data_IF_934772971287
#
_entry.id   IF_934772971287
#
_cell.length_a   1.000
_cell.length_b   1.000
_cell.length_c   1.000
_cell.angle_alpha   90.00
_cell.angle_beta   90.00
_cell.angle_gamma   90.00
#
_symmetry.space_group_name_H-M   'P 1'
#
loop_
_entity.id
_entity.type
_entity.pdbx_description
1 polymer ?
#
# COMPACT_ATOMS: atom_id res chain seq x y z
N UNK A 1 -6.68 21.36 16.44
CA UNK A 1 -5.61 20.44 16.58
C UNK A 1 -5.47 19.90 17.79
N UNK A 2 -5.47 19.12 18.76
CA UNK A 2 -5.18 18.99 20.11
C UNK A 2 -3.79 18.26 20.10
N UNK A 3 -3.29 18.17 21.50
CA UNK A 3 -1.49 17.89 21.02
C UNK A 3 -1.45 16.05 21.07
N UNK A 4 -1.43 15.59 20.83
CA UNK A 4 -1.77 14.23 20.00
C UNK A 4 -1.70 13.98 18.86
N UNK A 5 -3.16 14.79 18.44
CA UNK A 5 -2.89 15.07 16.76
C UNK A 5 -2.05 16.07 16.48
N UNK A 6 -1.49 16.66 16.89
CA UNK A 6 -0.66 16.78 16.49
C UNK A 6 1.01 16.75 16.35
N UNK A 7 1.29 15.92 17.68
CA UNK A 7 2.46 14.42 17.43
C UNK A 7 2.14 13.90 16.33
N UNK A 8 0.99 13.03 16.32
CA UNK A 8 0.65 11.83 15.35
C UNK A 8 1.08 13.05 13.71
N UNK A 9 0.93 14.02 13.46
CA UNK A 9 1.05 15.33 12.32
C UNK A 9 2.42 15.11 12.01
N UNK A 10 3.26 15.51 13.27
CA UNK A 10 4.53 15.50 12.92
C UNK A 10 5.65 14.41 13.12
N UNK A 11 4.85 13.22 13.71
CA UNK A 11 5.55 12.07 13.42
C UNK A 11 5.91 11.76 11.95
N UNK A 12 4.50 11.74 11.61
CA UNK A 12 4.02 10.68 10.32
C UNK A 12 4.69 11.89 9.17
N UNK A 13 4.52 13.43 9.36
CA UNK A 13 5.20 14.20 8.31
C UNK A 13 6.79 14.79 8.25
N UNK A 14 7.17 14.31 9.43
CA UNK A 14 8.76 14.33 9.52
C UNK A 14 9.00 13.36 8.74
N UNK A 15 8.53 12.01 9.41
CA UNK A 15 9.00 10.85 8.29
C UNK A 15 9.10 11.14 6.97
N UNK A 16 7.56 11.76 6.16
CA UNK A 16 7.51 11.47 4.73
C UNK A 16 8.85 12.76 4.65
N UNK A 17 8.46 13.97 4.98
CA UNK A 17 10.02 14.86 4.68
C UNK A 17 11.91 14.35 4.65
N UNK A 18 11.74 13.66 5.90
CA UNK A 18 13.21 12.99 5.79
C UNK A 18 13.53 11.69 5.01
N UNK A 19 12.20 11.71 4.39
CA UNK A 19 12.80 10.37 2.79
C UNK A 19 12.80 11.02 1.61
N UNK A 20 12.36 12.12 2.10
CA UNK A 20 12.23 13.14 0.42
C UNK A 20 11.07 13.26 0.34
N UNK A 21 9.47 12.84 0.48
CA UNK A 21 8.27 12.89 0.52
C UNK A 21 7.65 14.09 0.46
N UNK A 22 6.77 14.18 -0.26
CA UNK A 22 5.81 15.60 -0.42
C UNK A 22 4.44 15.59 -0.25
N UNK A 23 3.97 15.55 0.98
CA UNK A 23 2.24 14.70 1.45
C UNK A 23 1.34 15.64 0.42
N UNK A 24 1.54 16.52 -0.39
CA UNK A 24 1.05 17.80 -0.91
C UNK A 24 1.41 17.60 -2.31
N UNK A 25 2.38 16.65 -2.70
CA UNK A 25 2.58 16.94 -3.91
C UNK A 25 1.47 16.07 -4.92
N UNK A 26 0.97 17.07 -6.27
CA UNK A 26 -0.03 16.33 -6.97
C UNK A 26 0.10 14.87 -7.89
N UNK A 27 1.50 14.16 -7.52
CA UNK A 27 1.63 13.76 -8.34
C UNK A 27 2.51 12.43 -6.98
N UNK A 28 2.43 11.24 -7.49
CA UNK A 28 2.82 9.83 -6.44
C UNK A 28 4.06 9.80 -6.61
N UNK A 29 4.46 10.52 -7.39
CA UNK A 29 6.00 10.77 -7.88
C UNK A 29 7.17 11.45 -7.11
N UNK A 30 6.07 12.53 -6.11
CA UNK A 30 6.64 13.06 -4.97
C UNK A 30 6.34 12.82 -3.83
N UNK A 31 5.04 12.03 -3.61
CA UNK A 31 4.57 11.13 -2.25
C UNK A 31 5.43 10.11 -1.54
N UNK A 32 5.65 9.47 -0.73
CA UNK A 32 6.34 8.45 -0.24
C UNK A 32 6.39 8.11 1.22
N UNK A 33 5.99 8.54 1.97
CA UNK A 33 5.43 7.75 3.40
C UNK A 33 4.08 8.43 3.54
N UNK A 34 3.71 9.26 3.61
CA UNK A 34 2.37 9.93 3.62
C UNK A 34 1.38 9.86 2.52
N UNK A 35 0.39 9.26 2.53
CA UNK A 35 -0.16 9.34 1.19
C UNK A 35 -0.98 10.25 1.07
N UNK A 36 -1.53 10.54 2.10
CA UNK A 36 -3.10 11.93 2.11
C UNK A 36 -3.00 12.62 3.31
N UNK A 37 -3.34 13.72 3.03
CA UNK A 37 -3.68 14.74 4.24
C UNK A 37 -5.45 15.53 3.82
N UNK A 38 -6.48 14.68 4.17
CA UNK A 38 -7.44 15.59 4.09
C UNK A 38 -8.19 16.41 5.50
N UNK A 39 -7.55 16.14 5.95
CA UNK A 39 -7.76 16.85 7.20
C UNK A 39 -7.72 18.95 6.89
N UNK A 40 -8.47 19.56 7.45
CA UNK A 40 -8.52 21.03 7.18
C UNK A 40 -7.83 21.66 8.19
N UNK A 41 -7.27 20.71 9.01
CA UNK A 41 -6.08 21.09 10.62
C UNK A 41 -4.66 21.95 9.91
N UNK A 42 -4.06 22.69 10.05
CA UNK A 42 -2.60 23.35 9.12
C UNK A 42 -2.00 21.89 9.07
N UNK A 43 -0.93 22.04 8.35
CA UNK A 43 0.48 21.32 8.01
C UNK A 43 1.02 21.23 9.31
N UNK A 44 1.78 20.55 9.42
CA UNK A 44 2.99 20.96 10.99
C UNK A 44 4.16 21.59 10.82
N UNK A 45 4.81 21.91 11.90
CA UNK A 45 5.93 22.92 11.49
C UNK A 45 7.12 21.82 10.24
N UNK A 46 7.15 19.98 10.77
CA UNK A 46 7.53 19.17 10.35
C UNK A 46 7.51 19.43 8.75
N UNK A 47 6.27 20.05 8.22
CA UNK A 47 6.09 20.01 6.83
C UNK A 47 6.70 21.65 6.59
N UNK A 48 5.98 22.84 6.62
CA UNK A 48 6.13 23.94 6.49
C UNK A 48 7.43 24.69 6.94
N UNK A 49 8.27 24.35 7.88
CA UNK A 49 9.49 24.85 7.82
C UNK A 49 10.44 25.37 7.08
N UNK A 50 11.35 26.06 6.58
CA UNK A 50 12.17 26.56 5.73
C UNK A 50 13.35 25.19 5.44
N UNK A 51 13.70 24.58 6.41
CA UNK A 51 14.71 23.67 6.05
C UNK A 51 14.12 22.06 5.73
N UNK A 52 12.77 22.16 5.79
CA UNK A 52 11.93 20.52 5.50
C UNK A 52 11.62 20.66 4.06
N UNK A 53 11.61 22.27 3.35
CA UNK A 53 11.25 22.63 1.84
C UNK A 53 13.06 22.03 0.74
N UNK A 54 14.02 22.63 1.89
CA UNK A 54 15.28 22.50 1.52
C UNK A 54 15.30 20.75 1.23
N UNK A 55 14.85 19.90 2.22
CA UNK A 55 15.05 18.23 2.60
C UNK A 55 14.30 17.64 0.94
N UNK A 56 13.27 17.59 1.23
CA UNK A 56 12.54 17.60 -0.10
C UNK A 56 13.09 17.84 -1.39
N UNK A 57 13.58 19.04 -1.44
CA UNK A 57 14.42 19.75 -2.85
C UNK A 57 15.80 18.81 -3.02
N UNK A 58 16.31 18.67 -2.08
CA UNK A 58 17.43 17.91 -1.95
C UNK A 58 17.04 15.49 -2.17
N UNK A 59 16.08 15.46 -2.15
CA UNK A 59 15.75 14.34 -2.27
C UNK A 59 15.80 13.44 -1.14
N UNK A 60 15.41 14.17 0.25
CA UNK A 60 15.85 13.36 1.73
C UNK A 60 17.23 13.09 1.54
N UNK A 61 16.59 11.85 2.64
CA UNK A 61 18.28 10.73 3.36
C UNK A 61 18.54 9.67 1.93
N UNK A 62 20.00 10.05 1.61
CA UNK A 62 20.85 9.58 1.24
C UNK A 62 20.65 10.12 -0.67
N UNK A 63 20.06 11.48 -0.44
CA UNK A 63 19.83 12.86 -1.44
C UNK A 63 21.35 13.47 -1.92
N UNK A 64 20.77 14.59 -1.87
CA UNK A 64 22.17 15.47 -2.79
C UNK A 64 22.88 16.17 -1.65
N UNK A 65 22.02 16.28 -0.53
CA UNK A 65 22.24 17.39 0.51
C UNK A 65 21.99 16.87 2.11
N UNK A 66 23.38 16.24 2.44
CA UNK A 66 23.46 15.46 4.17
C UNK A 66 23.15 16.52 5.14
N UNK A 67 23.66 17.82 4.52
CA UNK A 67 23.67 19.29 5.14
C UNK A 67 22.03 19.85 6.08
N UNK A 68 21.52 19.88 4.48
CA UNK A 68 19.80 19.55 4.88
C UNK A 68 19.23 18.82 6.16
N UNK A 69 19.70 17.38 6.17
CA UNK A 69 18.97 16.62 7.17
C UNK A 69 19.54 16.64 7.96
N UNK A 70 20.83 17.00 8.40
CA UNK A 70 21.43 17.86 9.75
C UNK A 70 20.45 18.72 10.36
N UNK A 71 20.98 19.97 9.56
CA UNK A 71 19.80 20.83 10.25
C UNK A 71 18.31 20.67 10.52
N UNK A 72 17.85 20.22 9.57
CA UNK A 72 15.79 19.37 9.89
C UNK A 72 16.50 19.04 10.93
N UNK A 73 16.60 17.95 11.29
CA UNK A 73 16.60 16.94 12.60
C UNK A 73 16.95 17.96 13.92
N UNK A 74 17.48 19.15 13.78
CA UNK A 74 18.24 20.08 15.04
C UNK A 74 16.98 21.19 15.41
N UNK A 75 16.73 20.65 14.00
CA UNK A 75 15.24 22.25 14.10
C UNK A 75 14.05 21.56 14.44
N UNK A 76 13.76 19.97 14.06
CA UNK A 76 12.68 19.66 14.07
C UNK A 76 12.64 18.70 15.42
N UNK A 77 11.90 18.41 16.30
CA UNK A 77 12.00 17.34 17.61
C UNK A 77 11.15 16.26 16.92
N UNK A 78 11.47 15.31 16.25
CA UNK A 78 11.05 14.03 15.23
C UNK A 78 10.59 13.26 15.97
N UNK A 79 12.08 12.62 16.97
CA UNK A 79 11.80 11.39 17.97
C UNK A 79 11.42 12.00 19.46
N UNK A 80 10.97 13.10 19.78
CA UNK A 80 10.25 13.09 20.29
C UNK A 80 8.88 13.49 20.15
N UNK A 81 8.24 13.98 19.03
CA UNK A 81 7.12 13.69 18.41
C UNK A 81 6.66 12.16 18.85
N UNK A 82 7.48 11.48 18.01
CA UNK A 82 7.22 9.11 17.71
C UNK A 82 7.18 9.43 19.18
N UNK A 83 7.92 9.77 20.27
CA UNK A 83 7.74 8.95 21.73
C UNK A 83 6.67 9.91 22.48
N UNK A 84 6.31 11.16 22.31
CA UNK A 84 4.97 11.36 22.70
C UNK A 84 3.76 10.47 21.91
N UNK A 85 3.43 10.10 20.78
CA UNK A 85 2.76 9.12 20.63
C UNK A 85 2.65 8.01 21.44
N UNK A 86 3.54 7.11 21.14
CA UNK A 86 3.68 6.18 21.76
C UNK A 86 3.57 5.83 23.68
N UNK A 87 3.88 7.21 24.27
CA UNK A 87 3.43 7.35 25.53
C UNK A 87 1.93 7.59 25.22
N UNK A 88 1.43 8.50 24.84
CA UNK A 88 -0.08 8.58 24.87
C UNK A 88 -0.71 7.36 23.91
N UNK A 89 -0.49 6.58 22.96
CA UNK A 89 -1.25 5.48 23.34
C UNK A 89 -1.06 4.23 24.24
N UNK A 90 -0.11 4.69 25.36
CA UNK A 90 -0.41 3.71 26.55
C UNK A 90 -1.83 4.38 27.64
N UNK A 91 -2.00 5.20 27.47
CA UNK A 91 -2.42 6.01 28.10
C UNK A 91 -4.31 5.60 27.88
N UNK A 92 -4.40 5.47 26.15
CA UNK A 92 -5.75 5.52 25.47
C UNK A 92 -6.03 3.97 25.41
N UNK A 93 -5.33 3.29 25.77
CA UNK A 93 -5.96 1.28 25.38
C UNK A 93 -6.73 1.56 24.19
N UNK A 94 -7.25 0.35 24.41
CA UNK A 94 -8.01 -0.04 23.60
C UNK A 94 -7.43 -0.19 21.85
N UNK A 95 -8.18 -0.72 20.79
CA UNK A 95 -7.89 -0.35 19.58
C UNK A 95 -6.85 0.79 19.17
N UNK A 96 -8.01 1.98 19.27
CA UNK A 96 -6.82 3.73 19.11
C UNK A 96 -5.23 3.23 19.50
N UNK A 97 -5.48 3.11 21.05
CA UNK A 97 -3.62 3.06 21.95
C UNK A 97 -3.36 1.98 20.87
N UNK A 98 -3.56 0.63 20.69
CA UNK A 98 -2.86 0.08 19.86
C UNK A 98 -2.51 0.19 18.58
N UNK A 99 -3.16 0.67 17.75
CA UNK A 99 -3.04 1.60 16.86
C UNK A 99 -1.84 2.53 16.29
N UNK A 100 -1.92 3.64 17.70
CA UNK A 100 -0.88 4.23 17.69
C UNK A 100 0.23 4.06 17.98
N UNK A 101 0.59 2.94 19.63
CA UNK A 101 1.76 2.30 19.02
C UNK A 101 2.77 1.36 18.29
N UNK A 102 1.67 0.72 16.92
CA UNK A 102 2.42 0.30 16.38
C UNK A 102 2.87 1.09 14.99
N UNK A 103 1.85 2.44 15.00
CA UNK A 103 2.34 3.51 14.36
C UNK A 103 3.63 4.11 14.86
N UNK A 104 3.57 4.63 15.87
CA UNK A 104 5.26 5.27 16.48
C UNK A 104 6.34 3.93 16.53
N UNK A 105 6.20 2.84 16.56
CA UNK A 105 6.89 1.81 16.36
C UNK A 105 7.75 2.36 15.42
N UNK A 106 6.50 1.97 14.00
CA UNK A 106 7.37 2.10 12.98
C UNK A 106 7.88 3.25 12.28
N UNK A 107 7.69 4.19 12.97
CA UNK A 107 8.19 5.66 12.63
C UNK A 107 9.43 5.62 13.41
N UNK A 108 9.74 5.35 14.63
CA UNK A 108 11.06 4.82 15.13
C UNK A 108 11.83 4.25 14.21
N UNK A 109 11.51 2.76 13.75
CA UNK A 109 12.35 2.33 12.58
C UNK A 109 12.71 3.43 11.61
N UNK A 110 11.70 3.50 11.09
CA UNK A 110 11.72 4.51 9.90
C UNK A 110 13.01 5.63 10.14
N UNK A 111 12.85 6.11 11.40
CA UNK A 111 14.12 6.79 11.64
C UNK A 111 15.31 6.16 11.83
N UNK A 112 15.44 5.49 12.26
CA UNK A 112 16.40 4.25 12.95
C UNK A 112 17.28 4.24 11.56
N UNK A 113 16.56 4.08 10.34
CA UNK A 113 16.89 3.55 8.91
C UNK A 113 17.47 4.95 8.20
N UNK A 114 16.87 5.66 8.49
CA UNK A 114 17.20 7.23 8.36
C UNK A 114 18.78 7.78 8.76
N UNK A 115 18.70 7.34 10.02
CA UNK A 115 20.28 7.58 10.62
C UNK A 115 21.02 6.56 10.61
N UNK A 116 20.85 5.55 10.35
CA UNK A 116 21.71 4.43 9.47
C UNK A 116 22.12 4.87 7.86
N UNK A 117 21.28 5.33 7.33
CA UNK A 117 21.87 5.91 5.55
C UNK A 117 22.61 6.91 5.74
N UNK A 118 22.47 7.84 7.15
CA UNK A 118 23.30 8.91 7.26
C UNK A 118 24.48 8.72 7.76
N UNK A 119 25.04 7.76 8.40
CA UNK A 119 25.90 7.09 8.80
C UNK A 119 25.85 7.38 10.46
N UNK A 120 24.65 7.93 10.96
CA UNK A 120 24.98 8.09 12.11
C UNK A 120 24.02 7.44 13.48
N UNK A 121 23.14 6.33 12.86
CA UNK A 121 22.70 5.00 13.58
C UNK A 121 23.86 4.04 13.79
N UNK A 122 23.80 2.90 14.03
CA UNK A 122 23.65 1.98 14.25
C UNK A 122 23.07 0.65 13.20
N UNK A 123 23.36 -0.19 12.23
CA UNK A 123 22.84 -1.03 11.24
C UNK A 123 21.53 -1.49 11.59
N UNK A 124 20.25 -1.41 11.20
CA UNK A 124 19.18 -1.78 11.48
C UNK A 124 18.83 -3.13 10.77
N UNK A 125 18.69 -4.34 11.70
CA UNK A 125 18.11 -5.18 11.23
C UNK A 125 17.09 -5.83 9.78
N UNK A 126 16.95 -6.38 8.73
CA UNK A 126 15.88 -6.94 8.46
C UNK A 126 14.66 -7.61 9.17
N UNK A 127 15.02 -8.01 9.89
CA UNK A 127 14.08 -8.82 11.56
C UNK A 127 13.26 -7.51 12.06
N UNK A 128 14.26 -6.31 12.25
CA UNK A 128 13.91 -5.38 13.01
C UNK A 128 12.61 -4.86 12.27
N UNK A 129 13.25 -4.28 11.05
CA UNK A 129 11.97 -3.81 10.09
C UNK A 129 10.81 -4.34 9.61
N UNK A 130 10.95 -6.16 9.85
CA UNK A 130 9.39 -6.72 9.41
C UNK A 130 8.62 -6.90 10.19
N UNK A 131 9.47 -6.99 11.59
CA UNK A 131 8.84 -7.38 13.03
C UNK A 131 7.85 -5.87 13.51
N UNK A 132 8.35 -4.82 13.24
CA UNK A 132 7.31 -3.87 13.59
C UNK A 132 6.19 -3.53 12.41
N UNK A 133 6.54 -4.04 11.47
CA UNK A 133 5.79 -3.23 10.15
C UNK A 133 4.89 -4.62 10.24
N UNK A 134 5.01 -5.94 10.40
CA UNK A 134 3.94 -7.48 10.31
C UNK A 134 3.56 -8.12 11.26
N UNK A 135 4.39 -8.12 12.65
CA UNK A 135 4.26 -8.00 13.93
C UNK A 135 5.08 -9.69 13.64
N UNK A 136 5.31 -10.36 12.68
CA UNK A 136 6.37 -11.56 12.20
C UNK A 136 7.94 -11.31 12.01
N UNK A 137 7.92 -12.45 12.36
CA UNK A 137 9.70 -12.81 11.86
C UNK A 137 9.61 -12.47 10.12
N UNK A 138 10.56 -12.16 9.38
CA UNK A 138 10.78 -12.39 8.08
C UNK A 138 10.95 -13.66 7.32
N UNK A 139 10.15 -14.31 6.89
CA UNK A 139 10.34 -15.45 5.70
C UNK A 139 9.95 -15.58 4.63
N UNK A 140 10.90 -16.07 3.45
CA UNK A 140 11.10 -16.47 2.36
C UNK A 140 9.56 -16.67 2.16
N UNK A 141 9.28 -16.34 0.80
CA UNK A 141 8.13 -16.62 0.07
C UNK A 141 8.47 -18.45 -1.21
N UNK A 142 7.13 -19.10 -0.56
CA UNK A 142 7.16 -20.18 -1.32
C UNK A 142 6.36 -20.20 -2.94
N UNK A 143 6.69 -20.26 -3.93
CA UNK A 143 6.01 -20.27 -5.35
C UNK A 143 5.22 -21.22 -5.66
N UNK A 144 5.83 -22.53 -4.63
CA UNK A 144 5.23 -23.29 -5.72
C UNK A 144 3.86 -23.97 -5.78
N UNK A 145 3.36 -23.28 -4.99
CA UNK A 145 1.80 -23.77 -5.22
C UNK A 145 1.13 -23.00 -6.47
N UNK A 146 1.57 -21.88 -6.73
CA UNK A 146 1.04 -20.95 -7.16
C UNK A 146 1.02 -21.05 -8.54
N UNK A 147 2.80 -21.71 -9.10
CA UNK A 147 3.64 -21.71 -10.05
C UNK A 147 2.64 -23.25 -10.47
N UNK A 148 2.23 -23.86 -9.65
CA UNK A 148 1.69 -25.59 -10.51
C UNK A 148 0.08 -24.79 -10.90
N UNK A 149 -0.75 -24.02 -10.13
CA UNK A 149 -1.78 -23.21 -10.65
C UNK A 149 -1.73 -22.74 -12.23
N UNK A 150 -0.70 -21.87 -12.49
CA UNK A 150 -0.17 -21.04 -12.96
C UNK A 150 -0.13 -22.14 -14.49
N UNK A 151 0.79 -22.76 -14.02
CA UNK A 151 1.23 -24.23 -15.15
C UNK A 151 0.21 -25.06 -15.57
N UNK A 152 -0.94 -25.01 -14.64
CA UNK A 152 -2.62 -25.31 -15.17
C UNK A 152 -2.91 -24.97 -15.98
N UNK A 153 -3.03 -23.36 -15.69
CA UNK A 153 -3.73 -22.70 -16.52
C UNK A 153 -3.40 -21.76 -17.79
N UNK A 154 -2.07 -21.67 -17.94
CA UNK A 154 -1.51 -21.64 -19.03
C UNK A 154 -1.68 -22.69 -20.49
N UNK A 155 -1.18 -23.83 -19.87
CA UNK A 155 -1.79 -24.94 -20.59
C UNK A 155 -3.07 -25.17 -21.43
N UNK A 156 -4.01 -25.01 -20.09
CA UNK A 156 -5.00 -24.87 -20.62
C UNK A 156 -5.73 -24.03 -21.61
N UNK A 157 -5.22 -22.69 -21.63
CA UNK A 157 -5.30 -21.46 -22.53
C UNK A 157 -4.34 -22.40 -23.66
N UNK A 158 -4.11 -23.33 -24.02
CA UNK A 158 -2.74 -23.48 -25.15
C UNK A 158 -1.37 -23.15 -25.51
N UNK A 159 -0.84 -22.57 -24.06
CA UNK A 159 0.81 -22.41 -24.36
C UNK A 159 1.44 -23.45 -23.57
N UNK A 160 2.09 -23.90 -24.25
CA UNK A 160 3.06 -25.64 -23.79
C UNK A 160 4.61 -24.98 -23.70
N UNK A 161 5.70 -25.47 -23.40
CA UNK A 161 6.95 -25.39 -23.27
C UNK A 161 7.06 -25.22 -22.13
N UNK A 162 8.69 -24.52 -21.53
CA UNK A 162 8.92 -24.06 -20.25
C UNK A 162 7.48 -23.34 -19.42
N UNK A 163 7.66 -23.43 -18.19
CA UNK A 163 6.42 -22.50 -17.58
C UNK A 163 6.82 -20.85 -17.84
N UNK A 164 8.36 -20.41 -17.34
CA UNK A 164 8.29 -18.79 -17.99
C UNK A 164 7.80 -18.38 -19.43
N UNK A 165 8.38 -19.06 -20.24
CA UNK A 165 8.17 -18.58 -21.55
C UNK A 165 6.33 -18.81 -22.03
N UNK A 166 6.04 -19.63 -21.64
CA UNK A 166 4.46 -19.84 -21.74
C UNK A 166 3.79 -18.80 -20.78
N UNK A 167 4.28 -18.43 -19.35
CA UNK A 167 3.42 -17.71 -18.84
C UNK A 167 3.49 -15.60 -20.03
N UNK A 168 5.30 -16.05 -19.96
CA UNK A 168 5.65 -14.55 -20.69
C UNK A 168 4.80 -14.56 -22.63
N UNK A 169 4.27 -15.87 -23.13
CA UNK A 169 3.60 -15.78 -24.27
C UNK A 169 2.25 -15.61 -23.91
N UNK A 170 1.59 -15.99 -23.14
CA UNK A 170 0.45 -15.72 -22.64
C UNK A 170 0.12 -13.98 -22.41
N UNK A 171 1.12 -13.73 -21.56
CA UNK A 171 1.14 -12.02 -21.63
C UNK A 171 1.34 -11.43 -22.91
N UNK A 172 2.17 -11.56 -23.91
CA UNK A 172 2.15 -11.17 -24.96
C UNK A 172 0.78 -10.84 -25.79
N UNK A 173 0.33 -12.23 -26.25
CA UNK A 173 -0.94 -12.22 -26.59
C UNK A 173 -2.05 -11.47 -25.73
N UNK A 174 -2.01 -11.18 -24.88
CA UNK A 174 -3.24 -10.27 -23.76
C UNK A 174 -2.36 -9.54 -23.62
N UNK A 175 -1.58 -8.31 -24.01
CA UNK A 175 -1.00 -6.90 -24.04
C UNK A 175 -2.58 -5.97 -24.01
N UNK A 176 -2.40 -4.72 -23.16
CA UNK A 176 -3.01 -4.11 -23.05
C UNK A 176 -2.43 -2.98 -24.17
N UNK A 177 -3.36 -2.79 -25.01
CA UNK A 177 -2.99 -1.48 -25.98
C UNK A 177 -2.64 -0.22 -25.32
N UNK A 178 -1.55 0.64 -25.22
CA UNK A 178 -1.47 1.98 -25.00
C UNK A 178 -2.65 2.71 -24.77
N UNK A 179 -3.27 2.97 -26.32
CA UNK A 179 -4.11 3.90 -26.84
C UNK A 179 -5.41 3.43 -26.08
N UNK A 180 -5.80 1.98 -25.46
CA UNK A 180 -6.87 1.33 -25.23
C UNK A 180 -6.56 1.27 -23.67
N UNK A 181 -5.75 2.05 -22.52
CA UNK A 181 -5.42 2.01 -21.60
C UNK A 181 -6.92 2.81 -20.43
N UNK A 182 -7.01 3.88 -20.75
CA UNK A 182 -7.66 4.90 -20.19
C UNK A 182 -9.61 3.95 -20.60
N UNK A 183 -9.81 3.56 -21.46
CA UNK A 183 -10.73 3.05 -21.87
C UNK A 183 -11.51 1.67 -21.10
N UNK A 184 -10.52 0.99 -21.53
CA UNK A 184 -10.33 -0.15 -20.45
C UNK A 184 -10.41 0.02 -19.06
N UNK A 185 -9.57 0.67 -18.96
CA UNK A 185 -9.99 1.56 -16.90
C UNK A 185 -11.38 1.73 -16.68
N UNK A 186 -11.25 2.80 -17.48
CA UNK A 186 -12.57 3.21 -17.46
C UNK A 186 -13.85 2.07 -17.12
N UNK A 187 -13.75 1.09 -18.05
CA UNK A 187 -15.16 -0.16 -18.30
C UNK A 187 -14.67 -0.96 -16.93
N UNK A 188 -13.40 -1.06 -16.71
CA UNK A 188 -13.53 -2.08 -15.74
C UNK A 188 -13.51 -1.77 -13.77
N UNK A 189 -13.45 0.38 -14.10
CA UNK A 189 -14.14 0.70 -12.78
C UNK A 189 -15.49 0.58 -12.63
N UNK A 190 -16.37 0.66 -13.80
CA UNK A 190 -17.43 0.72 -13.85
C UNK A 190 -18.26 -0.62 -13.22
N UNK A 191 -17.64 -1.69 -13.42
CA UNK A 191 -17.99 -3.21 -13.79
C UNK A 191 -17.62 -3.65 -12.05
N UNK A 192 -16.24 -2.91 -11.71
CA UNK A 192 -15.90 -3.34 -10.52
C UNK A 192 -16.79 -2.62 -9.25
N UNK A 193 -17.31 -1.64 -9.61
CA UNK A 193 -18.19 -0.87 -9.22
C UNK A 193 -19.66 -1.43 -9.04
N UNK A 194 -19.82 -1.64 -9.64
CA UNK A 194 -20.81 -2.83 -9.99
C UNK A 194 -21.42 -3.92 -9.32
N UNK A 195 -20.15 -5.13 -9.37
CA UNK A 195 -19.90 -5.40 -8.41
C UNK A 195 -19.82 -5.39 -7.06
N UNK A 196 -19.31 -4.48 -6.50
CA UNK A 196 -18.74 -4.00 -4.97
C UNK A 196 -20.34 -3.55 -4.46
N UNK A 197 -20.89 -3.09 -5.30
CA UNK A 197 -22.63 -2.26 -5.00
C UNK A 197 -23.04 -3.81 -4.77
N UNK A 198 -23.13 -5.03 -5.59
CA UNK A 198 -23.54 -6.21 -4.96
C UNK A 198 -23.02 -6.98 -3.70
N UNK A 199 -21.72 -7.11 -3.69
CA UNK A 199 -21.02 -8.12 -2.56
C UNK A 199 -20.42 -7.75 -1.80
N UNK A 200 -19.83 -6.30 -1.28
CA UNK A 200 -19.21 -5.41 -0.30
C UNK A 200 -20.43 -4.54 0.46
N UNK A 201 -21.26 -3.60 -0.20
CA UNK A 201 -22.11 -2.70 0.21
C UNK A 201 -23.28 -3.29 1.01
N UNK A 202 -23.61 -4.29 1.03
CA UNK A 202 -24.77 -4.97 1.88
C UNK A 202 -24.26 -4.88 2.83
N UNK A 203 -23.04 -5.08 3.11
CA UNK A 203 -22.22 -5.36 4.32
C UNK A 203 -21.79 -3.76 5.45
N UNK A 204 -21.94 -2.96 4.62
CA UNK A 204 -21.63 -2.06 4.81
C UNK A 204 -22.64 -0.59 5.89
N UNK A 205 -22.81 -0.29 6.60
CA UNK A 205 -23.36 0.71 7.16
C UNK A 205 -23.78 1.35 6.13
N UNK A 206 -25.56 1.99 6.47
CA UNK A 206 -25.94 2.52 5.33
C UNK A 206 -25.28 4.25 5.26
N UNK A 207 -25.16 4.70 6.00
CA UNK A 207 -23.97 5.83 5.93
C UNK A 207 -22.62 6.37 4.82
N UNK A 208 -22.38 4.85 4.36
CA UNK A 208 -21.59 4.71 3.68
C UNK A 208 -21.73 4.66 2.07
N UNK A 209 -23.56 4.61 1.73
CA UNK A 209 -23.71 4.40 0.49
C UNK A 209 -23.77 5.27 -0.62
N UNK A 210 -23.70 6.89 0.06
CA UNK A 210 -23.49 8.02 -1.07
C UNK A 210 -21.89 8.15 -1.06
N UNK A 211 -20.92 7.67 -0.53
CA UNK A 211 -19.53 7.59 -0.48
C UNK A 211 -19.23 7.72 -2.17
N UNK A 212 -18.45 8.18 -2.95
CA UNK A 212 -18.37 8.20 -4.18
C UNK A 212 -16.82 7.38 -4.25
N UNK A 213 -17.01 6.09 -4.08
CA UNK A 213 -15.93 4.96 -3.61
C UNK A 213 -15.12 4.69 -5.17
N UNK A 214 -15.30 5.15 -6.09
CA UNK A 214 -14.88 4.98 -7.37
C UNK A 214 -13.86 6.38 -8.40
N UNK A 215 -14.26 7.43 -7.60
CA UNK A 215 -13.91 8.92 -7.81
C UNK A 215 -12.34 9.08 -8.34
N UNK A 216 -11.69 8.77 -8.87
CA UNK A 216 -10.76 8.65 -9.61
C UNK A 216 -10.82 9.66 -10.60
N UNK A 217 -9.65 10.32 -10.96
CA UNK A 217 -9.01 10.70 -12.46
C UNK A 217 -7.67 9.75 -12.51
N UNK A 218 -7.88 9.26 -14.05
CA UNK A 218 -6.67 8.94 -14.67
C UNK A 218 -5.72 10.58 -15.57
N UNK A 219 -4.86 10.55 -14.82
CA UNK A 219 -2.99 10.96 -15.15
C UNK A 219 -2.68 9.86 -16.16
N UNK A 220 -2.46 10.14 -17.32
CA UNK A 220 -1.18 9.57 -18.07
C UNK A 220 0.28 10.00 -17.69
N UNK A 221 1.24 9.31 -17.07
CA UNK A 221 2.47 10.07 -16.92
C UNK A 221 3.47 9.00 -17.84
N UNK A 222 4.75 9.40 -17.76
CA UNK A 222 5.62 8.60 -18.84
C UNK A 222 7.08 8.69 -17.65
N UNK A 223 8.06 7.75 -17.77
CA UNK A 223 9.13 7.70 -16.99
C UNK A 223 9.34 8.08 -15.76
N UNK A 224 7.95 7.11 -15.49
CA UNK A 224 7.42 7.07 -13.73
C UNK A 224 8.08 5.90 -13.28
N UNK A 225 9.12 5.48 -12.24
CA UNK A 225 9.47 4.68 -11.30
C UNK A 225 8.80 3.52 -10.90
N UNK A 226 7.05 3.63 -10.94
CA UNK A 226 6.27 2.44 -10.56
C UNK A 226 5.25 2.90 -12.29
N UNK A 227 4.39 1.53 -12.15
CA UNK A 227 3.48 1.03 -12.72
C UNK A 227 2.54 1.92 -12.64
N UNK A 228 1.87 1.87 -11.64
CA UNK A 228 0.96 3.28 -11.15
C UNK A 228 0.80 3.28 -9.75
N UNK A 229 0.17 4.49 -9.20
CA UNK A 229 0.15 5.51 -8.40
C UNK A 229 -0.94 5.96 -7.80
N UNK A 230 -1.85 5.12 -7.10
CA UNK A 230 -2.99 5.60 -6.96
C UNK A 230 -2.21 7.28 -5.39
N UNK A 231 -3.19 8.28 -5.90
CA UNK A 231 -2.88 9.70 -4.65
C UNK A 231 -4.34 9.93 -4.32
N UNK A 232 -4.35 10.13 -3.10
CA UNK A 232 -5.55 10.85 -2.57
C UNK A 232 -5.36 11.76 -1.95
N UNK A 233 -5.65 13.27 -2.17
CA UNK A 233 -5.18 13.90 -1.36
C UNK A 233 -6.77 14.30 -0.73
N UNK A 234 -7.86 14.16 -1.15
CA UNK A 234 -9.07 14.21 -0.37
C UNK A 234 -9.83 15.48 0.00
N UNK A 235 -9.09 16.91 -0.39
CA UNK A 235 -9.19 18.31 0.25
C UNK A 235 -10.30 19.18 -0.50
N UNK A 236 -10.68 18.45 -1.22
CA UNK A 236 -11.47 19.39 -2.27
C UNK A 236 -12.70 19.36 -1.26
N UNK A 237 -13.98 19.95 -1.37
CA UNK A 237 -15.01 20.43 -0.96
C UNK A 237 -15.84 20.88 -1.75
N UNK A 238 -17.18 20.33 -1.23
CA UNK A 238 -18.70 20.97 -1.70
C UNK A 238 -18.49 22.10 -1.36
N UNK A 239 -20.12 22.86 -1.99
CA UNK A 239 -20.21 24.49 -1.46
C UNK A 239 -21.37 24.25 -0.52
N UNK A 240 -21.60 23.26 0.37
CA UNK A 240 -22.06 22.88 1.85
C UNK A 240 -21.16 21.94 2.63
N UNK A 241 -19.82 22.09 2.27
CA UNK A 241 -18.42 21.47 3.23
C UNK A 241 -18.17 19.89 3.09
N UNK A 242 -19.23 19.46 2.48
CA UNK A 242 -19.01 18.15 2.63
C UNK A 242 -17.71 17.77 1.30
N UNK A 243 -16.79 16.16 1.53
CA UNK A 243 -15.82 16.07 0.90
C UNK A 243 -16.03 16.00 -0.57
N UNK A 244 -15.27 15.82 -1.49
CA UNK A 244 -15.66 15.40 -3.24
C UNK A 244 -14.56 14.56 -3.32
N UNK A 245 -14.03 13.70 -2.36
CA UNK A 245 -13.36 12.38 -2.00
C UNK A 245 -11.90 12.69 -3.64
N UNK A 246 -11.45 13.57 -4.06
CA UNK A 246 -10.89 13.77 -4.50
C UNK A 246 -10.02 12.62 -4.98
N UNK A 247 -9.54 11.68 -5.83
CA UNK A 247 -8.84 11.13 -6.52
C UNK A 247 -7.94 10.87 -7.47
N UNK A 248 -6.27 11.45 -7.58
CA UNK A 248 -5.60 10.75 -9.31
C UNK A 248 -5.57 9.46 -9.03
N UNK A 249 -5.94 8.56 -10.30
CA UNK A 249 -4.72 7.45 -10.93
C UNK A 249 -3.82 7.88 -11.80
N UNK A 250 -2.44 7.74 -11.11
CA UNK A 250 -1.47 7.96 -12.49
C UNK A 250 -0.99 6.85 -13.18
N UNK A 251 -0.80 6.63 -13.99
CA UNK A 251 -0.77 4.71 -14.94
C UNK A 251 0.29 5.08 -15.91
N UNK A 252 1.39 4.64 -15.79
CA UNK A 252 2.68 4.86 -16.25
C UNK A 252 2.30 3.89 -17.79
N UNK A 253 2.42 4.97 -19.01
CA UNK A 253 2.04 4.95 -20.66
C UNK A 253 3.25 3.93 -21.19
N UNK A 254 4.26 3.96 -20.24
CA UNK A 254 5.02 2.83 -20.80
C UNK A 254 4.63 0.95 -20.39
N UNK A 255 3.94 1.05 -19.51
CA UNK A 255 3.15 0.03 -18.79
C UNK A 255 3.22 -1.20 -19.48
N UNK A 256 3.61 -2.39 -19.39
CA UNK A 256 3.76 -3.79 -20.07
C UNK A 256 3.07 -4.67 -19.10
N UNK A 257 1.29 -4.82 -19.37
CA UNK A 257 0.74 -5.45 -18.35
C UNK A 257 -0.33 -5.88 -19.72
N UNK A 258 -0.51 -7.28 -19.09
CA UNK A 258 -1.97 -8.26 -19.67
C UNK A 258 -3.04 -7.59 -19.41
N UNK A 259 -4.60 -7.91 -20.27
CA UNK A 259 -5.81 -7.22 -19.92
C UNK A 259 -6.29 -8.18 -18.53
N UNK A 260 -5.81 -9.08 -18.27
CA UNK A 260 -6.13 -9.72 -16.65
C UNK A 260 -5.91 -8.98 -15.29
N UNK A 261 -4.33 -9.13 -15.65
CA UNK A 261 -3.40 -8.13 -14.87
C UNK A 261 -4.20 -7.07 -14.88
N UNK A 262 -4.59 -5.99 -15.56
CA UNK A 262 -4.84 -4.66 -15.28
C UNK A 262 -6.14 -4.45 -14.92
N UNK A 263 -6.78 -6.01 -15.10
CA UNK A 263 -8.31 -5.55 -14.33
C UNK A 263 -7.77 -5.65 -12.86
N UNK A 264 -6.72 -6.86 -12.17
CA UNK A 264 -6.27 -6.68 -10.89
C UNK A 264 -6.19 -5.50 -10.51
N UNK A 265 -5.17 -4.70 -11.21
CA UNK A 265 -4.44 -3.32 -11.12
C UNK A 265 -5.23 -2.74 -10.83
N UNK A 266 -6.21 -2.10 -11.82
CA UNK A 266 -7.53 -1.31 -11.59
C UNK A 266 -8.53 -2.04 -10.00
N UNK A 267 -8.85 -3.20 -9.66
CA UNK A 267 -9.68 -3.28 -8.46
C UNK A 267 -8.66 -2.74 -6.99
N UNK A 268 -7.38 -3.71 -7.11
CA UNK A 268 -6.30 -3.05 -6.47
C UNK A 268 -6.14 -1.56 -5.72
N UNK A 269 -6.44 -0.32 -6.79
CA UNK A 269 -5.96 1.02 -6.76
C UNK A 269 -7.23 1.51 -6.53
N UNK A 270 -8.71 1.25 -7.33
CA UNK A 270 -9.46 1.75 -7.40
C UNK A 270 -10.69 1.47 -6.41
N UNK A 271 -11.47 0.26 -7.17
CA UNK A 271 -12.31 -0.30 -6.42
C UNK A 271 -12.98 -1.26 -6.52
N UNK A 272 -13.01 -2.37 -5.15
CA UNK A 272 -12.76 -2.19 -4.16
C UNK A 272 -11.73 -1.57 -2.77
N UNK A 273 -10.30 -1.57 -3.79
CA UNK A 273 -9.49 -1.20 -3.12
C UNK A 273 -9.12 0.27 -2.72
N UNK A 274 -8.06 1.03 -3.00
CA UNK A 274 -6.90 1.45 -2.37
C UNK A 274 -8.13 3.22 -2.35
N UNK A 275 -8.47 3.54 -3.37
CA UNK A 275 -9.50 4.62 -3.36
C UNK A 275 -10.98 4.37 -2.76
N UNK A 276 -11.65 3.00 -2.61
CA UNK A 276 -12.47 2.73 -1.35
C UNK A 276 -12.33 3.19 -0.12
N UNK A 277 -11.25 2.39 0.11
CA UNK A 277 -10.95 2.41 1.57
C UNK A 277 -10.73 4.07 1.60
N UNK A 278 -9.95 4.92 1.22
CA UNK A 278 -9.56 6.26 1.70
C UNK A 278 -11.11 6.88 2.01
N UNK A 279 -11.75 6.65 0.75
CA UNK A 279 -12.95 7.38 0.68
C UNK A 279 -14.36 6.97 2.05
N UNK A 280 -14.07 5.95 2.45
CA UNK A 280 -14.36 5.57 3.29
C UNK A 280 -14.00 5.81 4.82
N UNK A 281 -12.75 5.62 4.95
CA UNK A 281 -11.90 6.36 6.08
C UNK A 281 -12.39 8.13 6.45
N UNK A 282 -12.11 8.49 5.22
CA UNK A 282 -12.51 10.28 5.02
C UNK A 282 -13.79 10.42 5.56
N UNK A 283 -14.90 9.73 4.83
CA UNK A 283 -16.27 9.48 5.42
C UNK A 283 -15.84 9.53 7.03
N UNK A 284 -15.79 8.38 7.37
CA UNK A 284 -15.98 8.15 9.10
C UNK A 284 -15.05 9.14 9.76
N UNK A 285 -14.25 10.03 9.04
CA UNK A 285 -13.59 11.36 10.02
C UNK A 285 -14.17 12.12 9.90
N UNK A 286 -14.98 12.87 8.49
CA UNK A 286 -15.47 13.63 8.77
C UNK A 286 -17.19 13.83 9.99
N UNK A 287 -17.40 12.68 9.31
CA UNK A 287 -18.48 12.26 10.73
C UNK A 287 -17.86 11.92 12.31
N UNK A 288 -16.99 11.97 12.70
CA UNK A 288 -15.99 12.01 13.46
C UNK A 288 -16.05 10.51 14.24
N UNK A 289 -16.20 9.59 13.33
CA UNK A 289 -16.14 8.49 14.12
C UNK A 289 -14.51 7.99 14.33
N UNK A 290 -13.21 8.54 13.21
CA UNK A 290 -12.62 8.57 13.38
C UNK A 290 -11.80 9.48 13.92
N UNK A 291 -10.18 9.14 14.86
CA UNK A 291 -9.55 10.17 15.13
C UNK A 291 -8.51 11.04 14.02
N UNK A 292 -7.98 11.63 14.27
CA UNK A 292 -7.47 12.60 13.70
C UNK A 292 -5.71 11.33 12.39
N UNK A 293 -5.55 10.62 13.11
CA UNK A 293 -4.62 9.54 12.75
C UNK A 293 -5.39 9.05 10.72
N UNK A 294 -6.41 8.79 11.49
CA UNK A 294 -7.23 8.65 10.13
C UNK A 294 -7.14 9.60 8.94
N UNK A 295 -6.80 10.35 8.97
CA UNK A 295 -6.67 11.06 8.07
C UNK A 295 -5.28 11.64 7.20
N UNK A 296 -4.27 10.62 7.49
CA UNK A 296 -2.74 10.56 7.07
C UNK A 296 -2.76 8.93 6.83
N UNK A 297 -2.81 8.74 6.16
CA UNK A 297 -2.72 7.02 5.38
C UNK A 297 -0.87 7.17 5.10
N UNK A 298 -0.22 6.07 5.51
CA UNK A 298 0.80 5.50 5.50
C UNK A 298 1.56 4.76 5.10
N UNK A 299 2.44 4.77 4.01
CA UNK A 299 3.64 3.53 3.50
C UNK A 299 4.10 3.21 4.66
N UNK A 300 4.81 1.75 4.28
CA UNK A 300 5.89 1.53 5.63
C UNK A 300 5.88 1.35 6.99
N UNK A 301 4.15 1.12 7.27
CA UNK A 301 3.21 1.15 8.71
C UNK A 301 2.47 -0.33 8.97
N UNK A 302 2.37 -0.81 9.88
CA UNK A 302 1.37 -1.76 9.95
C UNK A 302 0.13 -1.71 9.05
N UNK A 303 -0.22 -0.29 9.11
CA UNK A 303 -1.34 0.30 8.50
C UNK A 303 -1.50 -0.28 6.73
N UNK A 304 -0.01 0.00 6.06
CA UNK A 304 0.49 -0.06 5.04
C UNK A 304 0.14 -1.90 4.67
N UNK A 305 0.55 -2.45 5.87
CA UNK A 305 -0.14 -4.19 5.36
C UNK A 305 -1.14 -4.17 5.03
N UNK A 306 -2.12 -3.94 5.83
CA UNK A 306 -3.36 -4.34 5.79
C UNK A 306 -3.87 -3.39 4.46
N UNK A 307 -3.76 -2.10 4.18
CA UNK A 307 -4.56 -1.51 2.98
C UNK A 307 -4.00 -2.20 2.06
N UNK A 308 -3.06 -2.88 2.18
CA UNK A 308 -1.96 -3.44 0.29
C UNK A 308 -2.76 -4.89 0.37
N UNK A 309 -2.78 -5.66 1.68
CA UNK A 309 -3.85 -6.87 1.59
C UNK A 309 -4.99 -6.29 1.30
N UNK A 310 -6.25 -5.33 1.31
CA UNK A 310 -7.30 -4.88 1.19
C UNK A 310 -7.24 -4.80 -0.21
N UNK A 311 -6.30 -4.11 -0.87
CA UNK A 311 -6.34 -4.23 -2.12
C UNK A 311 -5.69 -5.11 -3.23
N UNK A 312 -5.19 -5.93 -2.46
CA UNK A 312 -4.91 -7.37 -3.33
C UNK A 312 -5.89 -8.37 -3.29
N UNK A 313 -6.49 -8.36 -2.29
CA UNK A 313 -8.04 -9.25 -1.99
C UNK A 313 -9.25 -8.37 -3.10
N UNK A 314 -8.74 -7.26 -3.65
CA UNK A 314 -9.95 -6.17 -3.81
C UNK A 314 -11.03 -7.14 -4.86
N UNK A 315 -10.39 -7.70 -6.08
CA UNK A 315 -10.92 -8.65 -6.75
C UNK A 315 -11.67 -8.99 -6.52
N UNK A 316 -11.35 -10.31 -5.25
CA UNK A 316 -11.94 -11.05 -5.18
C UNK A 316 -13.25 -10.91 -3.76
N UNK A 317 -12.70 -9.49 -3.17
CA UNK A 317 -14.57 -9.42 -3.21
C UNK A 317 -15.27 -8.42 -3.59
N UNK A 318 -14.88 -7.77 -4.97
CA UNK A 318 -15.80 -7.39 -5.88
C UNK A 318 -16.49 -8.39 -5.90
N UNK A 319 -16.05 -9.77 -6.72
CA UNK A 319 -16.60 -11.15 -7.06
C UNK A 319 -17.52 -11.54 -6.30
N UNK A 320 -17.17 -11.33 -4.64
CA UNK A 320 -17.88 -12.15 -3.88
C UNK A 320 -17.06 -13.26 -3.52
N UNK A 321 -16.27 -13.74 -4.11
CA UNK A 321 -15.37 -14.93 -3.34
C UNK A 321 -14.24 -14.79 -2.78
N UNK A 322 -13.85 -15.78 -2.49
CA UNK A 322 -12.67 -16.51 -0.98
C UNK A 322 -11.48 -16.39 -1.82
N UNK A 323 -11.39 -17.19 -2.88
CA UNK A 323 -10.12 -17.72 -3.48
C UNK A 323 -10.04 -17.40 -5.54
N UNK A 324 -9.01 -17.39 -5.51
CA UNK A 324 -8.63 -17.11 -7.29
C UNK A 324 -9.88 -18.24 -8.18
N UNK A 325 -9.77 -18.93 -7.88
CA UNK A 325 -10.10 -20.71 -8.36
C UNK A 325 -11.25 -19.88 -8.71
N UNK A 326 -11.92 -19.20 -7.71
CA UNK A 326 -13.82 -19.22 -7.86
C UNK A 326 -14.09 -17.82 -8.48
N UNK A 327 -13.01 -17.30 -9.33
CA UNK A 327 -13.30 -16.19 -10.22
C UNK A 327 -14.33 -16.73 -11.49
N UNK A 328 -14.79 -16.30 -12.10
CA UNK A 328 -15.54 -16.81 -13.27
C UNK A 328 -15.15 -16.73 -14.27
N UNK A 329 -13.93 -16.55 -14.86
CA UNK A 329 -12.81 -16.13 -15.80
C UNK A 329 -11.19 -16.95 -15.51
N UNK A 330 -11.08 -17.88 -16.64
CA UNK A 330 -9.92 -18.86 -16.44
C UNK A 330 -8.67 -18.22 -16.68
N UNK A 331 -9.00 -16.50 -17.44
CA UNK A 331 -8.05 -15.93 -17.82
C UNK A 331 -7.28 -14.99 -16.84
N UNK A 332 -8.77 -14.28 -16.19
CA UNK A 332 -8.54 -13.93 -14.95
C UNK A 332 -8.03 -14.31 -13.93
N UNK A 333 -8.94 -15.31 -13.81
CA UNK A 333 -8.07 -16.26 -12.66
C UNK A 333 -5.98 -16.29 -12.64
N UNK A 334 -5.89 -16.67 -13.74
CA UNK A 334 -4.44 -17.23 -14.19
C UNK A 334 -3.79 -15.31 -14.01
N UNK A 335 -4.21 -14.19 -14.73
CA UNK A 335 -3.59 -12.87 -14.05
C UNK A 335 -3.82 -12.61 -12.35
N UNK A 336 -4.79 -13.32 -11.94
CA UNK A 336 -4.83 -13.18 -10.61
C UNK A 336 -3.50 -13.45 -9.76
N UNK A 337 -3.32 -15.11 -10.80
CA UNK A 337 -1.99 -15.63 -9.90
C UNK A 337 -0.82 -15.05 -10.26
N UNK A 338 -0.64 -14.77 -11.59
CA UNK A 338 0.10 -14.20 -11.99
C UNK A 338 0.76 -12.96 -11.02
N UNK A 339 0.06 -12.17 -10.47
CA UNK A 339 -0.07 -10.87 -9.42
C UNK A 339 0.46 -11.20 -8.31
N UNK A 340 -0.25 -12.40 -7.62
CA UNK A 340 -0.05 -12.91 -6.45
C UNK A 340 1.50 -13.56 -6.60
N UNK A 341 2.06 -14.02 -7.00
CA UNK A 341 3.24 -14.27 -7.91
C UNK A 341 4.26 -13.11 -7.55
N UNK A 342 3.72 -12.26 -7.99
CA UNK A 342 4.11 -10.67 -7.90
C UNK A 342 4.50 -10.20 -6.51
N UNK A 343 3.37 -10.32 -5.83
CA UNK A 343 3.49 -10.06 -4.24
C UNK A 343 4.44 -11.16 -3.66
N UNK A 344 4.58 -12.06 -4.02
CA UNK A 344 5.80 -13.35 -2.82
C UNK A 344 6.92 -12.92 -3.87
N UNK A 345 7.24 -12.10 -5.09
CA UNK A 345 8.76 -11.75 -5.27
C UNK A 345 9.05 -10.60 -4.61
N UNK A 346 8.31 -9.65 -4.35
CA UNK A 346 8.04 -8.34 -3.34
C UNK A 346 8.83 -8.44 -2.22
N UNK A 347 8.32 -9.65 -1.39
CA UNK A 347 8.79 -10.06 -0.38
C UNK A 347 10.06 -10.96 -0.62
N UNK A 348 10.35 -11.97 -1.34
CA UNK A 348 11.42 -12.30 -1.53
C UNK A 348 12.89 -11.78 -2.35
N UNK A 349 12.29 -10.66 -3.09
CA UNK A 349 13.43 -9.32 -3.60
C UNK A 349 14.15 -9.17 -1.82
N UNK A 350 13.31 -8.67 -0.97
CA UNK A 350 13.21 -8.13 0.07
C UNK A 350 14.58 -9.26 0.98
N UNK A 351 13.82 -10.40 1.26
CA UNK A 351 14.62 -11.64 1.78
C UNK A 351 16.03 -11.70 1.19
N UNK A 352 16.11 -11.97 -0.24
CA UNK A 352 17.11 -12.54 -0.90
C UNK A 352 18.31 -11.20 -0.70
N UNK A 353 17.92 -10.11 -0.60
CA UNK A 353 18.52 -8.40 -0.40
C UNK A 353 19.13 -8.34 0.38
N UNK A 354 18.08 -8.19 1.74
CA UNK A 354 18.84 -7.62 2.84
C UNK A 354 18.85 -8.81 3.91
N UNK A 355 18.48 -10.05 4.30
CA UNK A 355 18.97 -10.98 4.73
C UNK A 355 19.68 -11.91 4.26
N UNK A 356 19.85 -12.13 3.01
CA UNK A 356 20.73 -13.28 2.28
C UNK A 356 21.52 -12.23 1.51
N UNK A 357 21.64 -11.12 0.98
CA UNK A 357 22.84 -9.99 0.58
C UNK A 357 23.38 -10.55 -0.73
N UNK A 358 22.61 -11.32 -1.42
CA UNK A 358 22.70 -11.54 -2.88
C UNK A 358 22.99 -10.34 -3.75
N UNK A 359 23.75 -10.44 -4.68
CA UNK A 359 24.04 -9.52 -6.02
C UNK A 359 22.61 -9.39 -6.58
N UNK A 360 22.64 -8.49 -6.81
CA UNK A 360 20.82 -8.05 -8.20
C UNK A 360 20.84 -8.54 -9.15
N UNK A 361 21.80 -9.21 -9.58
CA UNK A 361 21.62 -10.17 -11.17
C UNK A 361 20.83 -11.40 -10.44
N UNK A 362 21.75 -12.13 -9.34
CA UNK A 362 20.98 -13.34 -8.68
C UNK A 362 19.77 -13.01 -7.97
N UNK A 363 19.46 -11.82 -7.69
CA UNK A 363 18.11 -11.78 -7.38
C UNK A 363 17.26 -11.71 -8.68
N UNK A 364 16.79 -11.22 -9.24
CA UNK A 364 16.84 -10.89 -10.72
C UNK A 364 16.49 -12.36 -11.37
N UNK A 365 17.12 -12.75 -11.27
CA UNK A 365 17.43 -14.07 -11.78
C UNK A 365 16.34 -15.12 -10.91
N UNK A 366 16.12 -15.13 -10.00
CA UNK A 366 15.41 -15.80 -8.98
C UNK A 366 13.72 -15.51 -9.20
N UNK A 367 13.37 -14.08 -9.11
CA UNK A 367 12.58 -13.30 -9.43
C UNK A 367 11.80 -13.27 -11.05
N UNK A 368 12.64 -13.76 -11.86
CA UNK A 368 12.17 -14.05 -13.29
C UNK A 368 11.61 -15.87 -13.82
N UNK A 369 12.98 -16.37 -12.86
CA UNK A 369 12.20 -18.32 -12.72
C UNK A 369 11.44 -18.60 -11.97
N UNK A 370 11.64 -17.74 -10.82
CA UNK A 370 10.19 -18.66 -9.57
C UNK A 370 9.29 -18.26 -9.57
N UNK A 371 8.99 -16.15 -9.96
CA UNK A 371 8.08 -16.00 -9.59
C UNK A 371 7.27 -15.54 -10.58
N UNK A 372 7.92 -15.81 -11.88
CA UNK A 372 7.36 -15.66 -13.02
C UNK A 372 7.16 -13.90 -13.18
N UNK A 373 7.95 -13.07 -12.59
CA UNK A 373 7.73 -11.30 -12.75
C UNK A 373 8.32 -10.96 -14.48
N UNK A 374 7.79 -10.31 -14.97
CA UNK A 374 8.38 -9.54 -16.03
C UNK A 374 10.14 -9.12 -15.59
N UNK A 375 10.34 -9.27 -17.05
CA UNK A 375 11.73 -8.58 -16.86
C UNK A 375 11.87 -7.06 -15.94
N UNK A 376 11.17 -6.17 -16.98
CA UNK A 376 10.91 -5.23 -16.14
C UNK A 376 10.77 -5.31 -14.49
N UNK A 377 9.73 -5.96 -14.46
CA UNK A 377 9.34 -6.16 -12.74
C UNK A 377 10.74 -6.74 -12.11
N UNK A 378 11.14 -7.88 -12.29
CA UNK A 378 12.66 -8.32 -12.10
C UNK A 378 13.68 -7.31 -11.53
N UNK A 379 13.68 -6.55 -12.83
CA UNK A 379 14.80 -5.67 -12.49
C UNK A 379 14.31 -4.49 -11.63
N UNK A 380 13.41 -3.65 -11.49
CA UNK A 380 12.94 -3.07 -10.53
C UNK A 380 13.13 -3.53 -9.12
N UNK A 381 12.67 -4.69 -8.94
CA UNK A 381 12.19 -5.52 -7.84
C UNK A 381 13.83 -5.57 -6.92
N UNK A 382 14.73 -6.48 -8.12
CA UNK A 382 16.21 -6.72 -7.60
C UNK A 382 17.00 -4.98 -7.42
N UNK A 383 16.47 -4.16 -7.87
CA UNK A 383 17.46 -2.91 -8.31
C UNK A 383 16.76 -1.76 -7.45
N UNK A 384 16.48 -0.70 -7.84
CA UNK A 384 16.02 0.23 -7.26
C UNK A 384 15.22 0.89 -6.09
N UNK A 385 14.18 -0.54 -6.07
CA UNK A 385 12.69 -0.54 -5.29
C UNK A 385 13.21 -1.77 -3.77
N UNK A 386 14.09 -2.91 -4.25
CA UNK A 386 14.46 -3.70 -3.27
C UNK A 386 15.44 -3.27 -2.83
N UNK A 387 16.91 -2.30 -3.75
CA UNK A 387 17.72 -1.93 -2.50
C UNK A 387 17.74 -0.43 -1.55
N UNK A 388 16.64 0.12 -2.13
CA UNK A 388 16.21 1.48 -1.30
C UNK A 388 15.93 0.90 0.39
N UNK A 389 16.72 1.61 1.12
CA UNK A 389 16.84 0.72 2.47
C UNK A 389 16.05 0.84 3.13
N UNK A 390 14.59 1.93 3.18
CA UNK A 390 13.18 2.18 3.32
C UNK A 390 12.70 0.82 2.77
N UNK A 391 11.78 1.40 1.43
CA UNK A 391 11.01 0.49 0.78
C UNK A 391 11.36 -1.33 0.60
N UNK A 392 12.75 -1.62 0.74
CA UNK A 392 13.00 -2.91 0.23
C UNK A 392 13.02 -3.57 1.52
N UNK A 393 13.43 -3.30 2.89
CA UNK A 393 13.18 -3.55 4.03
C UNK A 393 11.82 -3.61 4.96
N UNK A 394 11.26 -2.53 4.14
CA UNK A 394 9.96 -2.33 5.35
C UNK A 394 8.95 -2.53 4.32
N UNK A 395 9.02 -1.85 3.08
CA UNK A 395 7.48 -1.86 2.73
C UNK A 395 7.39 -2.97 1.88
N UNK A 396 8.03 -3.28 0.39
CA UNK A 396 8.02 -4.20 -0.09
C UNK A 396 7.76 -5.98 0.28
N UNK A 397 7.62 -6.50 1.86
CA UNK A 397 7.21 -7.39 2.15
C UNK A 397 5.41 -6.93 2.67
N UNK A 398 4.91 -5.99 2.35
CA UNK A 398 3.88 -5.85 3.05
C UNK A 398 2.49 -6.09 2.18
N UNK A 399 3.46 -6.22 1.39
CA UNK A 399 2.14 -6.60 -0.12
C UNK A 399 2.21 -8.21 -0.04
N UNK A 400 2.85 -9.35 0.62
CA UNK A 400 2.36 -10.43 0.36
C UNK A 400 1.80 -10.70 2.07
N UNK A 401 2.44 -10.44 2.63
CA UNK A 401 1.95 -10.23 4.23
C UNK A 401 0.24 -9.87 4.54
N UNK A 402 0.22 -8.66 4.21
CA UNK A 402 -1.41 -8.35 3.84
C UNK A 402 -2.34 -9.32 3.19
N UNK A 403 -1.62 -9.83 1.79
CA UNK A 403 -2.68 -10.10 0.82
C UNK A 403 -2.73 -11.54 1.67
N UNK A 404 -1.96 -12.40 2.66
CA UNK A 404 -2.15 -13.72 3.10
C UNK A 404 -3.42 -13.31 4.68
N UNK A 405 -2.75 -12.36 5.07
CA UNK A 405 -3.55 -12.08 6.10
C UNK A 405 -4.72 -11.26 6.41
N UNK A 406 -5.48 -11.18 5.25
CA UNK A 406 -6.23 -10.19 4.46
C UNK A 406 -7.53 -11.49 4.18
N UNK A 407 -6.53 -12.34 3.20
CA UNK A 407 -7.16 -13.83 2.81
C UNK A 407 -8.07 -15.04 4.19
N UNK A 408 -6.93 -15.22 4.71
CA UNK A 408 -6.96 -15.86 5.84
C UNK A 408 -8.55 -15.37 6.89
N UNK A 409 -8.94 -13.85 7.40
CA UNK A 409 -9.36 -13.42 8.17
C UNK A 409 -10.34 -13.40 7.06
N UNK A 410 -11.08 -12.94 6.00
CA UNK A 410 -11.69 -13.57 5.10
C UNK A 410 -12.73 -14.94 5.34
N UNK A 411 -11.57 -15.86 5.37
CA UNK A 411 -11.87 -17.26 5.12
C UNK A 411 -12.64 -17.50 6.39
N UNK A 412 -11.91 -16.81 7.84
CA UNK A 412 -12.04 -17.02 8.91
C UNK A 412 -13.50 -16.21 9.70
N UNK A 413 -13.91 -15.64 9.11
CA UNK A 413 -14.70 -14.48 9.88
C UNK A 413 -15.94 -14.55 8.37
N UNK A 414 -17.07 -14.23 9.10
CA UNK A 414 -17.97 -13.79 7.94
C UNK A 414 -18.27 -12.47 7.68
N UNK A 415 -18.80 -12.69 6.24
CA UNK A 415 -18.14 -10.92 5.50
C UNK A 415 -18.97 -9.65 6.49
N UNK A 416 -20.50 -10.09 6.53
CA UNK A 416 -20.66 -8.77 7.24
C UNK A 416 -20.20 -8.56 8.75
N UNK A 417 -18.79 -9.31 9.40
CA UNK A 417 -17.91 -8.95 10.42
C UNK A 417 -17.26 -8.38 10.00
N UNK A 418 -16.53 -9.12 8.93
CA UNK A 418 -14.63 -8.57 8.73
C UNK A 418 -15.14 -7.59 7.78
N UNK A 419 -15.63 -7.20 6.92
CA UNK A 419 -15.86 -6.52 5.75
C UNK A 419 -15.59 -4.98 6.47
N UNK A 420 -16.64 -4.89 7.17
CA UNK A 420 -16.98 -3.70 8.39
C UNK A 420 -15.68 -3.22 8.74
N UNK A 421 -15.02 -3.90 9.14
CA UNK A 421 -13.51 -3.95 9.89
C UNK A 421 -12.19 -3.48 8.79
N UNK A 422 -12.18 -3.95 7.81
CA UNK A 422 -11.49 -3.61 6.62
C UNK A 422 -11.20 -2.15 6.25
N UNK A 423 -13.18 -1.90 6.20
CA UNK A 423 -12.85 -0.45 5.61
C UNK A 423 -13.35 0.36 6.95
N UNK A 424 -12.52 0.31 8.03
CA UNK A 424 -12.74 1.15 9.33
C UNK A 424 -13.95 1.41 10.00
N UNK A 425 -14.85 0.78 10.02
CA UNK A 425 -16.30 0.90 9.72
C UNK A 425 -16.57 0.53 11.80
N UNK A 426 -15.06 -0.12 11.71
CA UNK A 426 -15.11 -0.38 13.54
C UNK A 426 -13.87 0.42 14.45
N UNK A 427 -13.77 1.47 13.83
CA UNK A 427 -12.42 2.13 14.16
C UNK A 427 -11.35 1.92 13.65
N UNK A 428 -10.44 2.59 13.36
CA UNK A 428 -9.06 2.43 12.46
C UNK A 428 -8.10 1.59 13.43
N UNK A 429 -7.88 0.71 12.21
CA UNK A 429 -6.98 -0.65 12.30
C UNK A 429 -5.99 -0.81 11.71
N UNK A 430 -5.28 -1.68 12.28
CA UNK A 430 -4.11 -2.12 11.12
C UNK A 430 -3.82 -3.62 11.51
N UNK A 431 -2.67 -3.93 10.16
CA UNK A 431 -2.53 -5.88 10.40
C UNK A 431 -2.53 -6.22 11.71
N UNK A 432 -2.33 -5.99 13.31
CA UNK A 432 -1.83 -6.21 14.35
C UNK A 432 -3.62 -6.03 14.84
N UNK A 433 -4.62 -5.46 14.71
CA UNK A 433 -5.89 -5.00 15.33
C UNK A 433 -7.30 -5.53 14.84
N UNK A 434 -6.91 -5.86 13.35
CA UNK A 434 -7.82 -5.55 12.65
C UNK A 434 -8.85 -7.38 13.18
N UNK A 435 -8.31 -8.02 13.70
CA UNK A 435 -9.00 -9.22 14.33
C UNK A 435 -9.55 -9.07 15.13
N UNK A 436 -8.84 -8.25 16.37
CA UNK A 436 -9.50 -7.86 17.45
C UNK A 436 -10.50 -7.12 17.44
N UNK A 437 -10.86 -6.27 16.80
CA UNK A 437 -11.70 -4.96 16.01
C UNK A 437 -12.90 -6.17 15.67
N UNK A 438 -12.96 -7.20 14.95
CA UNK A 438 -14.23 -8.05 14.00
C UNK A 438 -14.37 -9.06 15.54
N UNK A 439 -14.07 -9.31 16.24
CA UNK A 439 -14.19 -9.53 17.63
C UNK A 439 -14.78 -8.96 18.47
N UNK A 440 -14.46 -8.07 18.63
CA UNK A 440 -15.15 -7.06 19.52
C UNK A 440 -16.34 -6.72 19.16
N UNK A 441 -16.82 -6.66 17.60
CA UNK A 441 -18.11 -6.14 17.37
C UNK A 441 -18.95 -7.17 17.18
N UNK A 442 -18.86 -8.21 17.36
CA UNK A 442 -19.44 -9.54 17.53
C UNK A 442 -19.85 -9.32 19.03
N UNK A 443 -19.54 -9.65 19.96
CA UNK A 443 -19.93 -9.55 21.49
C UNK A 443 -20.70 -8.69 21.80
#
# INVERSE_FOLDING_TARGET
>A
MNDLDRNIATSIIAMDTLWGGDVMNPSGTGRFIADSWYSDEPLPEAYTHPLAAKVREAGGVGGKDPAAIEDYVKAIDVRGAVRAVADAAKGLGGLRGAYLANLAECCDVMWELAMEVEGKGDPVSHDRCQIAMTGEAPQPSDPRAKRERVAELVKAAGYDGPLLDAADAWRADRMVPRKSIKALGDAFIAHFDALTERNVMPYMPAALRGVPRANVEFLPIENAWFSGSMNYIGRARNADGSPKYESTYELNASLQISIPEFQQLVSHEVVPGHVTTFAFLQKLFVDGNLGFEGTVLTMNTSMAVLAEGIANNAILMAYGVNDASELPDRDLELGVQLALLQDDAKNQSSWLTWKEKLPKEEVAKVLRNDFLCSDERADKLSGAWGRHPLLGRMYLPAYRYGTIAVARLREKHAPAAILPALFGCHGLVDMSTVETAVLSAQS
#
